data_IF_964758096558
#
_entry.id   IF_964758096558
#
_cell.length_a   1.000
_cell.length_b   1.000
_cell.length_c   1.000
_cell.angle_alpha   90.00
_cell.angle_beta   90.00
_cell.angle_gamma   90.00
#
_symmetry.space_group_name_H-M   'P 1'
#
loop_
_entity.id
_entity.type
_entity.pdbx_description
1 polymer ?
#
# COMPACT_ATOMS: atom_id res chain seq x y z
N UNK A 1 12.70 -1.51 -19.18
CA UNK A 1 13.19 -0.62 -18.01
C UNK A 1 12.79 -1.11 -17.13
N UNK A 2 13.36 -2.10 -15.79
CA UNK A 2 12.97 -2.70 -14.84
C UNK A 2 12.69 -1.79 -13.47
N UNK A 3 11.19 -2.24 -12.72
CA UNK A 3 11.55 -1.78 -11.84
C UNK A 3 10.52 -2.40 -10.51
N UNK A 4 10.59 -2.37 -9.05
CA UNK A 4 9.75 -3.34 -8.30
C UNK A 4 8.51 -2.01 -7.76
N UNK A 5 7.59 -2.73 -7.81
CA UNK A 5 6.26 -2.34 -6.96
C UNK A 5 6.30 -3.00 -5.42
N UNK A 6 6.11 -2.58 -4.59
CA UNK A 6 6.32 -2.70 -2.90
C UNK A 6 4.12 -2.85 -2.76
N UNK A 7 3.81 -4.13 -2.95
CA UNK A 7 2.18 -4.70 -3.39
C UNK A 7 1.90 -4.91 -2.22
N UNK A 8 0.99 -4.11 -1.41
CA UNK A 8 -0.14 -4.84 0.15
C UNK A 8 -0.92 -5.29 -0.58
N UNK A 9 -1.53 -5.26 -1.82
CA UNK A 9 -2.61 -5.47 -2.57
C UNK A 9 -3.49 -4.38 -1.82
N UNK A 10 -3.62 -3.37 -1.04
CA UNK A 10 -4.20 -2.50 -1.15
C UNK A 10 -4.75 -0.99 -1.97
N UNK A 11 -5.10 -0.59 -1.60
CA UNK A 11 -5.62 0.74 -2.81
C UNK A 11 -4.55 1.58 -3.25
N UNK A 12 -3.48 2.05 -2.61
CA UNK A 12 -2.26 2.65 -3.00
C UNK A 12 -1.80 1.94 -3.44
N UNK A 13 -1.29 0.87 -3.36
CA UNK A 13 -0.16 -0.26 -3.89
C UNK A 13 -0.86 -0.57 -4.53
N UNK A 14 -2.17 -0.92 -5.20
CA UNK A 14 -2.48 -0.79 -6.61
C UNK A 14 -2.55 -0.19 -7.67
N UNK A 15 -2.72 1.26 -7.01
CA UNK A 15 -2.90 2.35 -7.99
C UNK A 15 -1.79 2.79 -8.42
N UNK A 16 -0.20 2.27 -7.54
CA UNK A 16 0.91 2.53 -7.51
C UNK A 16 1.31 1.99 -8.57
N UNK A 17 1.19 0.38 -8.75
CA UNK A 17 1.50 -0.75 -9.83
C UNK A 17 0.85 0.06 -10.86
N UNK A 18 -0.11 0.29 -10.93
CA UNK A 18 -0.62 0.82 -12.39
C UNK A 18 0.16 1.80 -12.98
N UNK A 19 0.30 3.15 -12.21
CA UNK A 19 1.34 3.94 -12.59
C UNK A 19 3.22 3.06 -13.50
N UNK A 20 3.54 2.20 -12.84
CA UNK A 20 4.82 1.92 -13.10
C UNK A 20 3.69 1.49 -14.34
N UNK A 21 3.20 0.53 -14.35
CA UNK A 21 2.68 0.01 -15.65
C UNK A 21 2.62 0.93 -17.09
N UNK A 22 1.63 2.31 -16.45
CA UNK A 22 1.48 3.48 -17.27
C UNK A 22 2.89 3.53 -17.99
N UNK A 23 3.85 3.80 -17.23
CA UNK A 23 5.22 4.61 -17.84
C UNK A 23 6.56 2.87 -18.21
N UNK A 24 5.36 2.05 -19.22
CA UNK A 24 6.37 1.16 -19.45
C UNK A 24 7.06 0.39 -18.56
N UNK A 25 7.22 0.54 -17.44
CA UNK A 25 7.89 -0.77 -16.60
C UNK A 25 7.87 -2.31 -16.47
N UNK A 26 8.96 -2.79 -16.98
CA UNK A 26 8.44 -4.34 -16.81
C UNK A 26 8.64 -4.36 -15.35
N UNK A 27 7.49 -4.84 -14.66
CA UNK A 27 7.20 -5.08 -13.01
C UNK A 27 7.70 -6.22 -12.49
N UNK A 28 8.14 -6.15 -11.21
CA UNK A 28 8.19 -7.15 -10.27
C UNK A 28 7.26 -7.11 -8.89
N UNK A 29 6.48 -7.33 -8.43
CA UNK A 29 5.28 -6.66 -7.21
C UNK A 29 6.32 -7.56 -6.21
N UNK A 30 6.48 -7.06 -4.80
CA UNK A 30 6.75 -7.41 -3.84
C UNK A 30 5.45 -7.55 -2.50
N UNK A 31 5.33 -8.28 -2.18
CA UNK A 31 4.59 -8.36 -0.80
C UNK A 31 5.08 -8.59 0.49
N UNK A 32 4.52 -8.12 1.56
CA UNK A 32 5.83 -7.93 2.54
C UNK A 32 4.82 -8.97 4.02
N UNK A 33 5.28 -10.36 4.21
CA UNK A 33 4.33 -11.26 5.33
C UNK A 33 5.23 -10.61 6.51
N UNK A 34 4.94 -9.77 6.96
CA UNK A 34 5.04 -9.28 8.62
C UNK A 34 4.09 -9.83 10.13
N UNK A 35 3.31 -10.76 8.91
CA UNK A 35 2.36 -11.34 10.44
C UNK A 35 1.04 -10.87 10.76
N UNK A 36 0.59 -9.97 9.45
CA UNK A 36 -0.59 -8.93 9.41
C UNK A 36 -1.84 -10.26 9.47
N UNK A 37 -3.23 -9.25 10.27
CA UNK A 37 -4.08 -10.40 9.91
C UNK A 37 -4.74 -10.53 8.60
N UNK A 38 -4.68 -9.45 7.92
CA UNK A 38 -4.88 -9.64 6.56
C UNK A 38 -4.24 -10.13 5.68
N UNK A 39 -2.95 -10.57 6.12
CA UNK A 39 -2.17 -11.81 4.87
C UNK A 39 -2.59 -12.19 4.03
N UNK A 40 -3.37 -13.08 4.28
CA UNK A 40 -4.33 -14.52 3.37
C UNK A 40 -4.93 -13.34 1.97
N UNK A 41 -5.66 -12.20 2.36
CA UNK A 41 -6.37 -11.79 1.56
C UNK A 41 -5.45 -10.49 1.07
N UNK A 42 -4.56 -10.04 1.67
CA UNK A 42 -3.19 -9.10 0.90
C UNK A 42 -2.39 -10.00 -0.38
N UNK A 43 -1.93 -10.86 0.62
CA UNK A 43 -1.17 -12.10 -0.58
C UNK A 43 -2.23 -12.32 -2.07
N UNK A 44 -3.78 -12.38 -1.68
CA UNK A 44 -4.75 -13.26 -2.99
C UNK A 44 -4.65 -11.83 -3.86
N UNK A 45 -4.86 -10.90 -3.39
CA UNK A 45 -5.05 -9.05 -3.48
C UNK A 45 -3.77 -8.86 -5.01
N UNK A 46 -2.78 -9.27 -4.08
CA UNK A 46 -1.52 -8.76 -4.84
C UNK A 46 -1.45 -9.88 -5.66
N UNK A 47 -1.41 -11.03 -5.52
CA UNK A 47 -0.86 -12.14 -6.47
C UNK A 47 -2.26 -11.48 -7.76
N UNK A 48 -3.32 -11.66 -7.41
CA UNK A 48 -4.28 -11.26 -8.60
C UNK A 48 -4.30 -10.26 -9.50
N UNK A 49 -3.99 -8.88 -8.87
CA UNK A 49 -2.91 -7.41 -9.32
C UNK A 49 -1.61 -7.84 -10.08
N UNK A 50 -1.01 -8.48 -9.77
CA UNK A 50 0.35 -9.15 -10.49
C UNK A 50 0.03 -9.86 -11.57
N UNK A 51 -0.74 -10.81 -11.64
CA UNK A 51 -1.38 -11.54 -12.92
C UNK A 51 -1.89 -10.34 -14.36
N UNK A 52 -2.91 -9.67 -13.56
CA UNK A 52 -3.11 -8.71 -14.36
C UNK A 52 -2.34 -7.72 -14.96
N UNK A 53 -1.18 -7.26 -14.51
CA UNK A 53 0.15 -6.14 -14.68
C UNK A 53 0.95 -7.33 -15.70
N UNK A 54 1.08 -8.49 -15.69
CA UNK A 54 1.75 -9.37 -16.11
C UNK A 54 2.69 -8.97 -15.44
N UNK A 55 2.83 -9.54 -14.43
CA UNK A 55 4.11 -8.97 -13.45
C UNK A 55 4.64 -10.53 -12.14
N UNK A 56 5.16 -10.76 -12.38
CA UNK A 56 6.21 -11.75 -11.36
C UNK A 56 5.59 -10.82 -9.82
N UNK A 57 5.55 -12.10 -9.04
CA UNK A 57 5.01 -11.87 -7.88
C UNK A 57 5.80 -12.68 -6.74
N UNK A 58 6.58 -11.75 -6.04
CA UNK A 58 7.02 -12.61 -4.45
C UNK A 58 6.56 -11.39 -3.42
N UNK A 59 6.49 -12.74 -2.48
CA UNK A 59 6.33 -12.45 -1.02
C UNK A 59 7.40 -12.66 0.09
N UNK A 60 7.72 -11.69 0.81
CA UNK A 60 8.94 -11.78 1.59
C UNK A 60 8.60 -12.20 2.77
N UNK A 61 8.87 -12.94 3.32
CA UNK A 61 8.75 -13.44 5.27
C UNK A 61 9.84 -12.48 5.80
N UNK A 62 8.80 -11.60 6.56
CA UNK A 62 9.81 -10.82 7.84
C UNK A 62 8.69 -10.56 8.95
N UNK A 63 8.33 -12.03 9.59
CA UNK A 63 7.93 -12.32 10.36
C UNK A 63 8.62 -11.63 12.03
N UNK A 64 9.95 -11.62 11.76
CA UNK A 64 10.84 -11.00 13.05
C UNK A 64 10.68 -9.97 13.13
N UNK A 65 9.63 -9.28 12.90
CA UNK A 65 9.26 -7.97 13.25
C UNK A 65 8.36 -7.80 14.66
N UNK A 66 7.69 -9.17 14.71
CA UNK A 66 6.95 -9.39 15.37
C UNK A 66 7.88 -9.66 17.14
N UNK A 67 9.14 -9.77 16.99
CA UNK A 67 9.88 -9.95 18.19
C UNK A 67 9.49 -8.34 19.05
N UNK A 68 9.67 -7.12 18.38
CA UNK A 68 9.39 -5.60 18.65
C UNK A 68 8.57 -5.18 18.46
N UNK A 69 7.32 -5.60 17.47
CA UNK A 69 6.14 -5.08 17.22
C UNK A 69 5.52 -5.50 18.25
N UNK A 70 4.45 -4.56 18.08
CA UNK A 70 3.41 -4.62 19.14
C UNK A 70 2.09 -4.21 18.68
N UNK A 71 2.10 -3.65 17.43
CA UNK A 71 0.98 -3.23 16.40
C UNK A 71 -0.23 -4.16 16.69
N UNK A 72 -1.60 -3.24 16.23
CA UNK A 72 -2.65 -3.75 16.58
C UNK A 72 -3.26 -4.92 14.91
N UNK A 73 -2.56 -4.63 14.06
CA UNK A 73 -2.23 -5.01 12.66
C UNK A 73 -1.71 -6.71 12.91
N UNK A 74 -0.91 -7.00 14.40
CA UNK A 74 -0.18 -7.94 14.45
C UNK A 74 -0.54 -8.80 15.71
N UNK A 75 -1.57 -7.83 16.42
CA UNK A 75 -2.13 -8.01 17.54
C UNK A 75 -3.73 -8.37 17.47
N UNK A 76 -4.41 -8.37 16.84
CA UNK A 76 -6.17 -8.03 16.37
C UNK A 76 -6.96 -6.65 16.87
N UNK A 77 -6.08 -6.29 17.84
CA UNK A 77 -6.81 -4.04 17.92
C UNK A 77 -6.69 -3.26 17.15
N UNK A 78 -7.96 -3.80 16.50
CA UNK A 78 -7.62 -2.99 15.10
C UNK A 78 -8.81 -1.83 15.27
N UNK A 79 -8.43 -0.11 14.76
CA UNK A 79 -9.35 0.71 15.27
C UNK A 79 -10.43 0.33 14.32
N UNK A 80 -11.64 1.17 14.92
CA UNK A 80 -13.44 1.00 13.88
C UNK A 80 -13.36 3.07 14.58
N UNK A 81 -12.83 3.47 14.23
CA UNK A 81 -12.97 5.36 14.52
C UNK A 81 -14.96 5.41 14.44
N UNK A 82 -15.54 6.50 14.78
CA UNK A 82 -16.86 6.93 14.19
C UNK A 82 -16.12 7.84 12.67
N UNK A 83 -17.03 7.62 11.75
CA UNK A 83 -17.40 8.41 10.78
C UNK A 83 -16.67 9.94 10.61
N UNK A 84 -17.19 10.55 11.49
CA UNK A 84 -16.93 12.03 11.74
C UNK A 84 -15.31 12.57 12.27
N UNK A 85 -14.63 11.54 13.08
CA UNK A 85 -13.73 11.58 13.71
C UNK A 85 -11.97 10.77 12.37
N UNK A 86 -12.44 10.60 11.19
CA UNK A 86 -11.70 10.17 10.10
C UNK A 86 -10.91 11.53 9.91
N UNK A 87 -11.05 12.34 9.72
CA UNK A 87 -10.55 13.17 9.46
C UNK A 87 -9.62 14.42 10.59
N UNK A 88 -9.77 14.28 12.00
CA UNK A 88 -9.60 14.76 12.86
C UNK A 88 -8.14 14.02 13.49
N UNK A 89 -7.14 15.38 13.31
CA UNK A 89 -5.83 14.69 13.77
C UNK A 89 -5.59 14.04 14.87
N UNK A 90 -6.07 14.71 16.14
CA UNK A 90 -5.63 13.94 17.36
C UNK A 90 -6.50 12.66 17.66
N UNK A 91 -7.81 12.44 16.85
CA UNK A 91 -8.20 11.16 17.03
C UNK A 91 -7.34 10.00 16.00
N UNK A 92 -6.94 9.97 15.15
CA UNK A 92 -6.60 9.84 13.50
C UNK A 92 -4.96 9.31 14.16
N UNK A 93 -4.28 10.41 14.97
CA UNK A 93 -2.96 10.15 15.47
C UNK A 93 -3.06 9.01 16.52
N UNK A 94 -4.00 8.60 17.55
CA UNK A 94 -4.27 7.91 18.30
C UNK A 94 -4.64 6.26 17.60
N UNK A 95 -5.37 6.37 16.37
CA UNK A 95 -5.49 5.47 15.59
C UNK A 95 -4.23 4.72 14.68
N UNK A 96 -3.87 6.33 14.44
CA UNK A 96 -2.33 5.44 13.78
C UNK A 96 -1.11 5.11 14.79
N UNK A 97 -1.26 4.93 16.36
CA UNK A 97 -0.34 4.99 16.86
C UNK A 97 -0.60 3.25 17.21
N UNK A 98 -2.16 2.86 17.17
CA UNK A 98 -2.33 1.41 17.12
C UNK A 98 -1.83 0.54 16.46
N UNK A 99 -2.08 0.76 15.27
CA UNK A 99 -1.81 0.44 14.24
C UNK A 99 -0.22 0.49 13.56
N UNK A 100 0.94 1.68 14.24
CA UNK A 100 2.12 1.62 14.03
C UNK A 100 3.08 0.11 14.25
N UNK A 101 3.43 0.23 13.23
CA UNK A 101 4.75 -1.54 13.72
C UNK A 101 5.95 -0.40 13.26
N UNK A 102 7.01 -0.40 14.66
CA UNK A 102 8.50 0.17 14.73
C UNK A 102 9.28 0.16 12.96
N UNK A 103 9.19 0.88 12.82
CA UNK A 103 10.10 1.08 11.27
C UNK A 103 10.15 0.34 10.05
N UNK A 104 8.46 -0.08 10.17
CA UNK A 104 8.10 -0.64 9.40
C UNK A 104 8.36 -0.43 7.99
N UNK A 105 8.20 0.56 7.26
CA UNK A 105 8.52 1.19 5.68
C UNK A 105 9.96 1.25 5.46
N UNK A 106 10.44 1.67 6.31
CA UNK A 106 12.64 1.60 6.66
C UNK A 106 12.81 0.12 6.40
N UNK A 107 12.14 -0.89 7.03
CA UNK A 107 12.77 -1.91 6.91
C UNK A 107 12.20 -2.79 5.78
N UNK A 108 10.79 -2.31 5.18
CA UNK A 108 10.48 -3.14 3.99
C UNK A 108 11.42 -2.32 2.61
N UNK A 109 11.05 -1.18 3.13
CA UNK A 109 12.21 -0.76 1.68
C UNK A 109 13.60 -0.55 1.78
N UNK A 110 13.73 -0.95 2.76
CA UNK A 110 15.43 -1.14 2.76
C UNK A 110 15.86 -3.29 1.84
N UNK A 111 14.89 -3.58 2.15
CA UNK A 111 14.63 -5.24 1.61
C UNK A 111 14.32 -4.83 0.48
N UNK A 112 13.75 -3.93 -0.15
CA UNK A 112 13.09 -4.22 -1.80
C UNK A 112 14.11 -2.76 -2.54
N UNK A 113 15.02 -2.60 -1.58
CA UNK A 113 16.09 -2.12 -2.34
C UNK A 113 17.43 -3.38 -2.54
N UNK A 114 17.30 -3.69 -1.78
CA UNK A 114 18.14 -4.94 -2.36
C UNK A 114 17.40 -5.88 -3.21
N UNK A 115 16.63 -6.34 -3.32
CA UNK A 115 15.97 -7.30 -4.03
C UNK A 115 16.11 -6.25 -5.26
N UNK A 116 15.72 -4.91 -5.53
CA UNK A 116 15.33 -3.96 -6.72
C UNK A 116 17.12 -4.62 -7.40
N UNK A 117 18.18 -4.12 -6.70
CA UNK A 117 19.35 -4.29 -7.12
C UNK A 117 19.52 -5.39 -7.30
N UNK A 118 19.48 -6.31 -6.81
CA UNK A 118 19.70 -7.81 -7.23
C UNK A 118 19.15 -8.47 -9.05
N UNK A 119 18.07 -7.77 -8.66
CA UNK A 119 17.26 -8.30 -10.33
C UNK A 119 17.37 -6.68 -12.01
N UNK A 120 18.48 -5.65 -10.81
CA UNK A 120 18.93 -5.03 -12.31
C UNK A 120 17.80 -4.04 -12.47
N UNK A 121 16.89 -3.73 -11.51
CA UNK A 121 15.68 -3.25 -11.22
C UNK A 121 16.40 -1.04 -11.16
N UNK A 122 15.73 -0.50 -11.81
CA UNK A 122 15.71 0.96 -11.46
C UNK A 122 15.09 1.86 -10.20
N UNK A 123 14.07 1.33 -10.64
CA UNK A 123 13.10 2.05 -9.58
C UNK A 123 12.69 1.27 -8.33
N UNK A 124 12.06 1.45 -7.04
CA UNK A 124 11.50 1.00 -6.28
C UNK A 124 9.86 1.66 -6.16
N UNK A 125 8.57 1.31 -6.36
CA UNK A 125 7.58 2.43 -6.39
C UNK A 125 6.88 1.66 -5.21
N UNK A 126 6.18 3.07 -4.64
CA UNK A 126 5.72 2.68 -2.91
C UNK A 126 4.29 3.80 -2.87
N UNK A 127 3.38 3.11 -2.57
CA UNK A 127 2.41 3.62 -1.90
C UNK A 127 1.94 4.54 -1.12
N UNK A 128 3.36 5.18 -0.35
CA UNK A 128 3.11 6.64 0.16
C UNK A 128 2.21 7.74 -0.35
N UNK A 129 1.71 8.02 0.42
CA UNK A 129 0.23 8.93 -0.05
C UNK A 129 0.22 10.41 0.98
N UNK A 130 -0.17 11.70 0.22
CA UNK A 130 -0.37 12.60 1.17
C UNK A 130 -1.22 12.24 2.31
N UNK A 131 -2.14 11.57 1.95
CA UNK A 131 -3.24 11.77 3.40
C UNK A 131 -2.26 11.33 4.68
N UNK A 132 -1.60 9.99 4.33
CA UNK A 132 -0.99 9.15 5.63
C UNK A 132 0.28 9.99 5.72
N UNK A 133 0.91 10.91 4.86
CA UNK A 133 2.01 11.64 5.33
C UNK A 133 1.57 12.79 6.18
N UNK A 134 0.14 13.07 6.78
CA UNK A 134 -0.42 13.99 7.84
C UNK A 134 0.27 13.38 9.21
N UNK A 135 0.12 11.69 9.16
CA UNK A 135 0.21 11.23 10.64
C UNK A 135 1.42 10.06 10.44
N UNK A 136 1.39 9.56 9.46
CA UNK A 136 3.15 8.74 9.78
C UNK A 136 4.13 9.87 9.01
N UNK A 137 4.76 9.81 9.74
CA UNK A 137 6.34 10.54 9.32
C UNK A 137 7.05 9.55 8.07
N UNK A 138 6.81 8.46 8.01
CA UNK A 138 7.46 7.57 6.80
C UNK A 138 6.75 7.87 5.68
N UNK A 139 5.60 8.48 5.43
CA UNK A 139 4.96 8.82 4.58
C UNK A 139 5.17 9.82 3.63
N UNK A 140 6.06 10.78 4.47
CA UNK A 140 6.39 12.22 4.10
C UNK A 140 7.68 12.51 2.47
N UNK A 141 7.46 13.68 1.78
CA UNK A 141 8.58 13.90 0.82
C UNK A 141 10.03 14.15 1.20
N UNK A 142 10.05 14.23 2.73
CA UNK A 142 11.65 14.25 3.13
C UNK A 142 12.03 13.01 3.45
N UNK A 143 10.53 12.20 4.03
CA UNK A 143 11.46 10.80 3.98
C UNK A 143 11.87 10.11 2.91
N UNK A 144 11.07 10.19 1.63
CA UNK A 144 11.75 9.66 0.32
C UNK A 144 12.87 10.36 -0.43
N UNK A 145 13.12 11.61 0.20
CA UNK A 145 14.29 12.29 -0.56
C UNK A 145 15.45 11.82 0.48
N UNK A 146 15.15 11.90 1.43
CA UNK A 146 16.61 11.17 2.85
C UNK A 146 16.84 9.60 2.07
N UNK A 147 15.25 8.67 1.94
CA UNK A 147 15.81 7.34 1.63
C UNK A 147 16.58 6.98 0.32
N UNK A 148 16.54 8.76 -0.69
CA UNK A 148 17.20 7.83 -1.59
C UNK A 148 18.46 8.53 -1.98
N UNK A 149 18.63 9.48 -1.32
CA UNK A 149 20.01 9.61 -0.91
C UNK A 149 20.71 8.56 -0.12
N UNK A 150 19.94 7.78 1.00
CA UNK A 150 20.78 6.78 1.25
C UNK A 150 21.15 5.48 0.30
N UNK A 151 19.95 5.43 -0.91
CA UNK A 151 20.30 4.58 -1.79
C UNK A 151 21.48 5.16 -2.73
N UNK A 152 21.47 6.13 -2.82
CA UNK A 152 23.00 6.45 -3.36
C UNK A 152 24.39 5.55 -3.15
N UNK A 153 24.53 5.61 -1.30
CA UNK A 153 25.16 5.40 -0.88
C UNK A 153 25.46 3.44 -0.88
N UNK A 154 24.30 3.14 -0.61
CA UNK A 154 23.51 1.48 -0.19
C UNK A 154 23.81 0.60 -1.19
N UNK A 155 23.28 1.30 -2.39
CA UNK A 155 23.33 0.29 -4.12
C UNK A 155 24.31 0.89 -5.07
N UNK A 156 24.96 -0.33 -5.46
CA UNK A 156 25.70 0.12 -6.90
C UNK A 156 25.05 0.44 -8.04
N UNK A 157 23.78 0.25 -8.14
CA UNK A 157 23.22 0.73 -9.05
C UNK A 157 22.18 2.35 -9.44
N UNK A 158 22.33 2.63 -7.92
CA UNK A 158 21.77 3.50 -7.78
C UNK A 158 19.89 4.04 -7.62
N UNK A 159 19.61 3.16 -6.93
CA UNK A 159 18.21 2.37 -7.50
C UNK A 159 17.18 3.47 -6.57
N UNK A 160 16.65 4.16 -7.49
CA UNK A 160 15.88 5.23 -6.99
C UNK A 160 13.95 4.41 -6.53
N UNK A 161 13.62 5.56 -5.38
CA UNK A 161 12.60 5.01 -4.71
C UNK A 161 11.60 6.01 -4.97
N UNK A 162 10.44 5.64 -6.27
CA UNK A 162 9.53 6.47 -6.42
C UNK A 162 8.18 6.22 -5.56
N UNK A 163 7.43 7.73 -4.86
CA UNK A 163 5.75 7.31 -4.86
C UNK A 163 5.06 8.18 -5.63
N UNK A 164 4.40 7.57 -6.35
CA UNK A 164 4.06 8.90 -7.38
C UNK A 164 2.57 9.27 -6.77
N UNK A 165 2.08 8.58 -5.49
CA UNK A 165 0.40 9.37 -5.27
C UNK A 165 1.49 10.51 -3.63
N UNK A 166 2.54 10.26 -3.47
CA UNK A 166 3.05 11.33 -1.95
C UNK A 166 2.63 12.58 -2.06
N UNK A 167 1.15 13.27 -3.47
CA UNK A 167 0.98 14.60 -3.07
C UNK A 167 -0.66 14.45 -3.18
N UNK A 168 -1.20 13.06 -3.24
CA UNK A 168 -2.42 12.95 -3.44
C UNK A 168 -2.94 12.48 -1.74
N UNK A 169 -4.53 12.65 -1.88
CA UNK A 169 -5.28 12.17 -0.77
C UNK A 169 -5.95 10.95 -1.86
N UNK A 170 -6.92 10.21 -0.57
CA UNK A 170 -7.15 9.31 -1.05
C UNK A 170 -8.22 8.86 -2.25
N UNK A 171 -9.74 9.96 -2.33
CA UNK A 171 -10.28 10.63 -3.31
C UNK A 171 -9.60 10.91 -4.60
N UNK A 172 -8.56 11.52 -4.72
CA UNK A 172 -7.43 11.67 -6.06
C UNK A 172 -7.05 10.02 -5.80
N UNK A 173 -6.73 9.71 -5.37
CA UNK A 173 -5.65 7.96 -5.40
C UNK A 173 -6.83 7.24 -6.06
N UNK A 174 -8.61 7.01 -5.32
CA UNK A 174 -9.13 6.48 -6.47
C UNK A 174 -9.40 6.65 -8.17
N UNK A 175 -9.65 8.27 -7.88
CA UNK A 175 -10.17 8.69 -9.27
C UNK A 175 -8.96 8.32 -10.18
N UNK A 176 -7.23 8.80 -9.84
CA UNK A 176 -5.94 8.00 -10.79
C UNK A 176 -6.40 6.65 -10.64
N UNK A 177 -6.63 5.71 -10.28
CA UNK A 177 -6.46 4.47 -10.16
C UNK A 177 -7.35 4.33 -11.45
N UNK A 178 -9.11 4.73 -11.64
CA UNK A 178 -9.93 4.17 -12.53
C UNK A 178 -9.51 5.07 -13.77
N UNK A 179 -8.41 6.48 -13.76
CA UNK A 179 -8.31 7.22 -14.58
C UNK A 179 -7.03 6.05 -15.57
N UNK A 180 -6.52 5.78 -14.46
CA UNK A 180 -5.22 4.45 -15.43
C UNK A 180 -5.84 2.72 -15.77
N UNK A 181 -6.75 2.32 -14.85
CA UNK A 181 -7.60 1.53 -15.74
C UNK A 181 -8.13 1.59 -16.94
N UNK A 182 -8.61 2.59 -16.87
CA UNK A 182 -9.30 3.03 -18.42
C UNK A 182 -8.02 3.39 -19.23
N UNK A 183 -6.86 3.99 -19.15
CA UNK A 183 -6.01 4.20 -19.98
C UNK A 183 -5.04 3.19 -20.34
N UNK A 184 -5.23 1.70 -19.29
CA UNK A 184 -4.47 0.64 -19.82
C UNK A 184 -5.29 -0.74 -20.10
N UNK A 185 -6.29 -0.49 -20.17
CA UNK A 185 -7.58 -1.33 -20.44
C UNK A 185 -7.42 -2.64 -19.49
N UNK A 186 -7.35 -2.24 -18.31
CA UNK A 186 -6.61 -3.17 -17.11
C UNK A 186 -8.21 -2.52 -16.05
N UNK A 187 -8.64 -3.51 -15.31
CA UNK A 187 -9.98 -3.86 -14.05
C UNK A 187 -8.67 -4.32 -12.76
N UNK A 188 -8.28 -3.63 -12.04
CA UNK A 188 -7.10 -4.15 -10.95
C UNK A 188 -8.02 -3.16 -9.45
N UNK A 189 -8.67 -2.13 -10.02
CA UNK A 189 -9.40 -1.60 -8.13
C UNK A 189 -10.41 -3.14 -7.53
N UNK A 190 -10.80 -3.26 -8.30
CA UNK A 190 -11.87 -4.53 -8.30
C UNK A 190 -11.71 -5.75 -7.49
N UNK A 191 -10.23 -5.95 -7.28
CA UNK A 191 -9.15 -6.83 -6.77
C UNK A 191 -8.67 -6.60 -5.26
N UNK A 192 -7.65 -4.78 -5.52
CA UNK A 192 -7.76 -4.10 -4.42
C UNK A 192 -7.79 -4.84 -2.99
N UNK A 193 -7.73 -4.72 -1.71
CA UNK A 193 -7.42 -5.00 -0.24
C UNK A 193 -7.17 -4.03 0.51
N UNK A 194 -8.03 -3.01 1.19
CA UNK A 194 -7.87 -2.25 1.97
C UNK A 194 -7.82 -2.67 3.72
N UNK A 195 -8.79 -4.16 3.97
CA UNK A 195 -9.43 -4.21 4.98
C UNK A 195 -8.15 -4.68 6.11
N UNK A 196 -8.09 -4.03 6.89
CA UNK A 196 -7.63 -4.75 7.90
C UNK A 196 -7.46 -6.25 8.28
N UNK A 197 -8.81 -7.00 8.52
CA UNK A 197 -9.29 -8.31 8.74
C UNK A 197 -9.45 -9.33 7.99
N UNK A 198 -9.06 -10.19 8.24
CA UNK A 198 -9.39 -11.25 7.22
C UNK A 198 -11.43 -11.88 7.60
N UNK A 199 -11.78 -11.37 6.54
CA UNK A 199 -12.83 -11.94 6.66
C UNK A 199 -13.77 -12.81 6.18
N UNK A 200 -12.79 -13.97 6.07
CA UNK A 200 -13.17 -15.41 5.34
C UNK A 200 -13.85 -15.52 3.88
N UNK A 201 -13.92 -14.41 3.30
CA UNK A 201 -14.42 -14.31 1.79
C UNK A 201 -13.45 -13.73 0.98
N UNK A 202 -13.13 -13.97 -0.32
CA UNK A 202 -12.15 -13.30 -1.37
C UNK A 202 -12.68 -11.77 -1.82
N UNK A 203 -11.86 -10.85 -0.96
CA UNK A 203 -11.67 -9.72 -1.59
C UNK A 203 -13.45 -8.72 -0.61
N UNK A 204 -13.81 -9.40 0.86
CA UNK A 204 -15.21 -9.30 1.33
C UNK A 204 -14.04 -8.04 2.50
N UNK A 205 -14.91 -6.78 2.46
CA UNK A 205 -14.35 -5.85 3.55
C UNK A 205 -15.13 -5.94 4.32
N UNK A 206 -14.71 -5.52 6.42
CA UNK A 206 -15.70 -5.52 6.72
C UNK A 206 -16.63 -4.13 7.08
N UNK A 207 -16.03 -3.57 6.33
CA UNK A 207 -17.18 -2.02 6.46
C UNK A 207 -17.07 -0.87 7.07
N UNK A 208 -16.73 -1.31 8.29
CA UNK A 208 -16.22 -0.53 9.78
C UNK A 208 -14.56 -0.16 9.95
N UNK A 209 -13.76 -1.35 10.28
CA UNK A 209 -12.45 -0.65 10.33
C UNK A 209 -12.05 0.47 9.58
N UNK A 210 -11.11 1.37 9.80
CA UNK A 210 -10.90 2.61 9.29
C UNK A 210 -10.18 2.92 7.81
N UNK A 211 -9.36 1.76 7.61
CA UNK A 211 -9.21 1.48 6.29
C UNK A 211 -10.28 1.64 5.28
N UNK A 212 -11.24 0.74 5.71
CA UNK A 212 -12.52 0.41 4.92
C UNK A 212 -13.50 1.90 5.00
N UNK A 213 -13.56 2.21 5.89
CA UNK A 213 -13.74 3.83 5.88
C UNK A 213 -13.56 4.85 5.30
N UNK A 214 -12.16 4.87 5.12
CA UNK A 214 -11.39 5.81 4.15
C UNK A 214 -11.66 5.40 2.86
N UNK A 215 -11.51 4.00 2.22
CA UNK A 215 -11.85 3.26 1.02
C UNK A 215 -13.27 3.73 0.49
N UNK A 216 -14.06 3.80 1.58
CA UNK A 216 -15.93 4.26 1.16
C UNK A 216 -15.66 5.50 0.64
N UNK A 217 -14.94 6.68 1.47
CA UNK A 217 -14.71 8.12 1.41
C UNK A 217 -14.32 8.26 0.41
N UNK A 218 -13.24 7.61 -0.22
CA UNK A 218 -12.52 7.80 -1.30
C UNK A 218 -13.45 7.79 -2.27
N UNK A 219 -13.65 6.47 -2.43
CA UNK A 219 -14.63 6.28 -3.98
C UNK A 219 -15.86 7.25 -3.85
N UNK A 220 -16.49 7.30 -3.21
CA UNK A 220 -17.20 7.99 -2.65
C UNK A 220 -17.47 9.60 -3.44
N UNK A 221 -16.04 10.43 -2.69
CA UNK A 221 -15.93 11.41 -2.95
C UNK A 221 -14.99 11.67 -4.09
N UNK A 222 -14.58 10.58 -4.88
CA UNK A 222 -14.17 10.75 -6.40
C UNK A 222 -15.30 10.51 -6.97
N UNK A 223 -16.58 10.47 -6.88
CA UNK A 223 -17.96 9.95 -7.66
C UNK A 223 -17.37 9.10 -8.24
N UNK A 224 -16.98 7.94 -7.60
CA UNK A 224 -16.59 6.54 -8.22
C UNK A 224 -17.49 5.37 -7.52
N UNK A 225 -18.27 4.89 -8.49
CA UNK A 225 -18.32 3.24 -7.93
C UNK A 225 -17.62 2.62 -7.20
N UNK A 226 -17.38 1.81 -5.99
CA UNK A 226 -16.22 1.16 -4.79
C UNK A 226 -16.71 -0.02 -5.50
N UNK A 227 -16.09 -1.18 -6.60
CA UNK A 227 -16.03 -2.41 -7.01
C UNK A 227 -16.01 -3.07 -5.96
N UNK A 228 -15.66 -3.24 -4.55
CA UNK A 228 -15.60 -3.77 -3.54
C UNK A 228 -16.72 -4.47 -3.01
N UNK A 229 -16.83 -5.43 -2.21
CA UNK A 229 -17.80 -5.70 -1.15
C UNK A 229 -17.87 -5.51 0.19
N UNK A 230 -18.69 -5.24 1.24
CA UNK A 230 -18.86 -5.12 2.46
C UNK A 230 -19.50 -5.62 2.69
N UNK A 231 -19.20 -6.63 4.23
CA UNK A 231 -19.75 -7.14 5.46
C UNK A 231 -20.90 -6.05 5.54
N UNK A 232 -20.86 -4.57 6.42
CA UNK A 232 -21.57 -3.87 6.59
C UNK A 232 -21.44 -2.41 5.83
N UNK A 233 -22.42 -2.05 4.93
CA UNK A 233 -22.73 -0.74 3.87
C UNK A 233 -22.70 0.57 4.57
#
# INVERSE_FOLDING_TARGET
MRAICVLSGGLDSAVTSLAAKFENYDITTVTFNYGQMALNQEIKSAKKISEILNADHHVIDINFVKEFSKSGLNTGEIPEPEKEDLDDFEKSEKTMKAVWVPARNMIMFSIASGFAEGIGAEKIFSGLNKEEGVTFPDNTPEFIERFNKSLEYGTLNKVKMVAPLYELNKPEIAKLGKELEVKLDLEVLKYSYSCYRDNGEDYLHCGTCESCMRRKRAFKEAGIVDPTKYLVE
#
